data_IF_137597298097
#
_entry.id   IF_137597298097
#
_cell.length_a   1.000
_cell.length_b   1.000
_cell.length_c   1.000
_cell.angle_alpha   90.00
_cell.angle_beta   90.00
_cell.angle_gamma   90.00
#
_symmetry.space_group_name_H-M   'P 1'
#
loop_
_entity.id
_entity.type
_entity.pdbx_description
1 polymer ?
#
# COMPACT_ATOMS: atom_id res chain seq x y z
N UNK A 1 19.55 3.46 -4.83
CA UNK A 1 18.53 2.69 -5.72
C UNK A 1 17.00 3.28 -4.99
N UNK A 2 16.35 3.69 -5.51
CA UNK A 2 15.22 4.37 -5.39
C UNK A 2 14.24 3.89 -4.42
N UNK A 3 13.66 3.67 -3.83
CA UNK A 3 12.29 3.10 -3.19
C UNK A 3 11.19 3.89 -2.36
N UNK A 4 10.11 4.45 -3.27
CA UNK A 4 9.48 5.16 -2.19
C UNK A 4 8.11 4.16 -1.35
N UNK A 5 7.72 4.83 -0.68
CA UNK A 5 6.72 4.04 0.64
C UNK A 5 6.49 5.12 0.83
N UNK A 6 4.78 4.96 0.44
CA UNK A 6 3.82 5.59 0.73
C UNK A 6 2.38 5.43 1.98
N UNK A 7 2.20 5.95 2.48
CA UNK A 7 1.45 6.25 3.04
C UNK A 7 0.20 6.94 3.71
N UNK A 8 -0.97 6.54 4.77
CA UNK A 8 -2.08 7.88 4.74
C UNK A 8 -2.30 8.21 5.93
N UNK A 9 -2.29 9.20 6.15
CA UNK A 9 -2.76 9.83 7.33
C UNK A 9 -4.27 10.05 8.03
N UNK A 10 -4.42 10.52 8.70
CA UNK A 10 -6.05 9.64 9.69
C UNK A 10 -6.83 10.48 8.66
N UNK A 11 -8.03 9.06 9.02
CA UNK A 11 -9.09 9.26 8.23
C UNK A 11 -9.96 8.72 9.01
N UNK A 12 -11.84 9.07 8.74
CA UNK A 12 -12.74 8.61 9.43
C UNK A 12 -12.59 8.74 11.37
N UNK A 13 -13.15 7.38 11.95
CA UNK A 13 -12.67 7.53 13.16
C UNK A 13 -11.26 7.53 14.13
N UNK A 14 -10.55 7.02 13.05
CA UNK A 14 -9.18 6.83 13.48
C UNK A 14 -8.70 8.28 13.20
N UNK A 15 -7.72 8.66 15.04
CA UNK A 15 -7.10 9.80 14.68
C UNK A 15 -5.54 9.83 14.31
N UNK A 16 -5.56 8.25 14.35
CA UNK A 16 -3.94 8.23 13.96
C UNK A 16 -4.54 6.52 12.97
N UNK A 17 -3.24 6.84 12.17
CA UNK A 17 -3.03 5.59 10.67
C UNK A 17 -1.64 5.23 11.15
N UNK A 18 -1.87 3.68 11.44
CA UNK A 18 -0.52 3.04 11.51
C UNK A 18 -0.05 3.46 10.62
N UNK A 19 0.10 3.21 9.06
CA UNK A 19 0.67 3.28 7.84
C UNK A 19 1.31 4.36 7.82
N UNK A 20 0.97 5.93 8.49
CA UNK A 20 1.83 6.95 8.91
C UNK A 20 2.77 6.82 9.39
N UNK A 21 2.11 6.18 10.91
CA UNK A 21 3.38 6.46 11.71
C UNK A 21 4.85 5.08 11.45
N UNK A 22 4.56 3.83 10.79
CA UNK A 22 5.21 3.24 9.80
C UNK A 22 6.31 3.71 8.88
N UNK A 23 5.40 4.82 8.18
CA UNK A 23 6.22 5.55 6.90
C UNK A 23 7.07 6.72 7.52
N UNK A 24 6.75 7.37 8.51
CA UNK A 24 7.79 8.20 9.31
C UNK A 24 8.59 7.61 10.31
N UNK A 25 8.38 6.40 11.25
CA UNK A 25 9.82 5.71 11.02
C UNK A 25 10.67 5.09 10.59
N UNK A 26 10.46 4.81 9.20
CA UNK A 26 11.31 4.52 8.07
C UNK A 26 12.15 5.58 7.71
N UNK A 27 11.05 6.95 7.47
CA UNK A 27 11.61 8.56 7.62
C UNK A 27 12.97 8.50 8.29
N UNK A 28 12.67 8.64 9.59
CA UNK A 28 13.81 8.45 10.86
C UNK A 28 14.73 7.46 10.86
N UNK A 29 15.14 6.75 10.15
CA UNK A 29 16.12 5.69 9.92
C UNK A 29 17.54 6.63 8.81
N UNK A 30 16.60 7.97 8.18
CA UNK A 30 17.59 8.34 7.38
C UNK A 30 18.78 7.81 5.86
N UNK A 31 17.77 6.37 5.78
CA UNK A 31 18.01 5.58 4.19
C UNK A 31 18.04 6.34 2.91
N UNK A 32 19.41 7.20 2.46
CA UNK A 32 19.36 7.89 1.62
C UNK A 32 18.26 7.06 -0.10
N UNK A 33 17.88 6.10 0.32
CA UNK A 33 17.71 5.29 -1.01
C UNK A 33 16.09 5.32 -0.85
N UNK A 34 15.68 5.50 0.67
CA UNK A 34 13.83 5.32 0.84
C UNK A 34 13.45 7.28 0.51
N UNK A 35 12.16 7.08 -0.13
CA UNK A 35 11.55 8.07 0.11
C UNK A 35 10.36 8.71 0.64
N UNK A 36 9.59 8.34 1.24
CA UNK A 36 8.47 8.59 2.16
C UNK A 36 7.42 9.76 1.81
N UNK A 37 6.22 9.22 1.96
CA UNK A 37 5.26 10.36 1.59
C UNK A 37 3.94 9.70 2.41
N UNK A 38 3.58 10.57 2.99
CA UNK A 38 2.30 10.05 3.73
C UNK A 38 0.85 11.31 3.29
N UNK A 39 -0.13 10.07 2.26
CA UNK A 39 -0.75 11.46 1.78
C UNK A 39 -1.95 11.91 2.84
N UNK A 40 -2.90 12.75 2.58
CA UNK A 40 -4.07 12.69 3.21
C UNK A 40 -4.98 11.54 2.03
N UNK A 41 -6.11 10.88 3.35
CA UNK A 41 -7.32 10.04 2.73
C UNK A 41 -7.89 11.26 2.06
N UNK A 42 -7.69 11.59 0.99
CA UNK A 42 -8.13 12.33 -0.01
C UNK A 42 -7.68 11.56 -1.91
N UNK A 43 -9.12 11.35 -2.32
CA UNK A 43 -9.02 10.93 -3.85
C UNK A 43 -8.29 11.76 -4.53
N UNK A 44 -8.67 13.16 -4.78
CA UNK A 44 -8.19 14.67 -5.53
C UNK A 44 -6.50 14.20 -5.16
N UNK A 45 -6.21 14.17 -3.90
CA UNK A 45 -4.68 14.31 -3.34
C UNK A 45 -4.17 13.21 -4.35
N UNK A 46 -4.29 12.13 -3.74
CA UNK A 46 -4.01 10.94 -4.63
C UNK A 46 -3.76 10.69 -5.86
N UNK A 47 -4.90 10.75 -6.68
CA UNK A 47 -4.50 11.03 -8.18
C UNK A 47 -3.64 11.86 -8.67
N UNK A 48 -3.71 13.02 -7.96
CA UNK A 48 -2.57 14.12 -8.66
C UNK A 48 -1.15 13.58 -8.30
N UNK A 49 -0.78 13.39 -6.87
CA UNK A 49 0.65 12.81 -6.27
C UNK A 49 1.06 11.93 -6.44
N UNK A 50 0.31 10.73 -6.90
CA UNK A 50 0.82 9.29 -7.05
C UNK A 50 1.72 9.21 -8.46
N UNK A 51 1.13 9.74 -9.10
CA UNK A 51 1.78 10.00 -10.73
C UNK A 51 2.67 10.96 -10.65
N UNK A 52 2.64 12.16 -10.17
CA UNK A 52 4.19 13.09 -10.13
C UNK A 52 5.09 12.53 -9.58
N UNK A 53 4.63 11.45 -8.05
CA UNK A 53 5.38 11.07 -7.79
C UNK A 53 6.71 10.25 -8.23
N UNK A 54 6.10 9.41 -9.25
CA UNK A 54 6.32 8.35 -9.83
C UNK A 54 7.18 9.38 -10.65
N UNK A 55 7.05 9.97 -11.55
CA UNK A 55 7.58 10.47 -12.51
C UNK A 55 8.84 11.42 -11.85
N UNK A 56 8.68 11.88 -10.81
CA UNK A 56 9.85 13.01 -9.93
C UNK A 56 10.95 11.82 -9.65
N UNK A 57 10.89 10.33 -9.37
CA UNK A 57 11.55 9.60 -8.53
C UNK A 57 12.00 8.58 -9.34
N UNK A 58 11.02 8.18 -10.27
CA UNK A 58 11.32 6.84 -11.32
C UNK A 58 11.74 5.48 -10.16
N UNK A 59 11.04 5.53 -9.34
CA UNK A 59 11.47 4.50 -8.69
C UNK A 59 11.54 3.09 -9.06
N UNK A 60 12.48 2.71 -8.15
CA UNK A 60 12.37 1.09 -8.67
C UNK A 60 11.62 0.03 -7.61
N UNK A 61 11.25 0.68 -6.57
CA UNK A 61 10.41 -0.04 -6.13
C UNK A 61 9.22 1.40 -5.79
N UNK A 62 7.85 0.84 -5.96
CA UNK A 62 6.61 1.49 -5.39
C UNK A 62 5.84 0.75 -4.29
N UNK A 63 6.06 0.85 -3.15
CA UNK A 63 4.91 0.49 -1.79
C UNK A 63 4.11 1.10 -1.45
N UNK A 64 2.61 0.76 -1.63
CA UNK A 64 1.97 1.80 -0.43
C UNK A 64 1.60 0.92 0.65
N UNK A 65 1.15 1.55 1.41
CA UNK A 65 0.89 1.41 3.00
C UNK A 65 -0.55 1.79 3.08
N UNK A 66 -1.34 0.81 3.92
CA UNK A 66 -2.47 0.93 4.17
C UNK A 66 -3.29 0.58 5.36
N UNK A 67 -3.99 1.26 6.17
CA UNK A 67 -4.73 0.61 7.45
C UNK A 67 -5.99 -0.79 6.86
N UNK A 68 -6.13 -1.75 7.57
CA UNK A 68 -7.23 -2.20 7.28
C UNK A 68 -7.52 -2.55 9.12
N UNK A 69 -8.42 -1.62 9.23
CA UNK A 69 -8.65 -2.17 10.66
C UNK A 69 -9.64 -3.38 10.90
N UNK A 70 -10.13 -4.09 9.95
CA UNK A 70 -10.60 -5.56 10.74
C UNK A 70 -9.45 -6.61 10.02
N UNK A 71 -8.11 -6.67 9.69
CA UNK A 71 -7.80 -7.87 9.23
C UNK A 71 -6.39 -8.26 10.87
N UNK A 72 -6.42 -9.17 11.27
CA UNK A 72 -5.67 -10.01 11.79
C UNK A 72 -4.28 -10.13 11.30
N UNK A 73 -3.55 -9.71 10.54
CA UNK A 73 -2.63 -9.78 9.81
C UNK A 73 -1.97 -8.74 8.86
N UNK A 74 -0.83 -8.95 8.52
CA UNK A 74 -0.24 -8.22 6.98
C UNK A 74 -1.21 -8.89 6.02
N UNK A 75 -1.49 -7.72 5.13
CA UNK A 75 -1.81 -8.29 3.91
C UNK A 75 -0.53 -8.14 2.51
N UNK A 76 -0.61 -8.97 1.90
CA UNK A 76 0.73 -8.43 0.89
C UNK A 76 -0.61 -8.38 -0.16
N UNK A 77 -1.18 -7.38 -0.94
CA UNK A 77 -2.37 -7.01 -1.90
C UNK A 77 -1.39 -7.95 -3.39
N UNK A 78 -2.37 -8.77 -3.95
CA UNK A 78 -1.93 -9.09 -5.40
C UNK A 78 -2.62 -8.58 -6.32
N UNK A 79 -3.60 -7.55 -6.13
CA UNK A 79 -4.38 -6.91 -7.47
C UNK A 79 -4.43 -5.34 -6.93
N UNK A 80 -4.45 -4.76 -7.73
CA UNK A 80 -5.66 -3.61 -7.94
C UNK A 80 -6.72 -3.64 -9.39
N UNK A 81 -7.85 -3.37 -8.41
CA UNK A 81 -8.49 -3.00 -9.48
C UNK A 81 -9.58 -2.04 -10.17
N UNK A 82 -9.49 -1.85 -11.29
CA UNK A 82 -10.08 -0.47 -11.71
C UNK A 82 -11.46 -0.04 -11.44
N UNK A 83 -11.39 0.33 -10.28
CA UNK A 83 -12.47 0.57 -9.57
C UNK A 83 -12.70 1.29 -8.31
N UNK A 84 -12.83 2.59 -8.35
CA UNK A 84 -13.05 3.19 -7.17
C UNK A 84 -14.64 3.74 -7.03
N UNK A 85 -14.90 3.14 -5.74
CA UNK A 85 -16.19 3.06 -5.17
C UNK A 85 -17.01 2.80 -3.95
N UNK A 86 -17.24 3.55 -2.58
CA UNK A 86 -17.69 2.89 -1.65
C UNK A 86 -18.67 3.54 -1.37
N UNK A 87 -19.62 3.03 0.07
CA UNK A 87 -20.59 3.38 0.62
C UNK A 87 -20.67 4.66 0.98
N UNK A 88 -21.76 5.54 0.71
CA UNK A 88 -22.10 6.66 0.24
C UNK A 88 -21.48 7.81 2.27
N UNK A 89 -21.91 6.33 3.24
CA UNK A 89 -21.81 6.90 4.57
C UNK A 89 -19.91 7.13 4.78
N UNK A 90 -19.59 6.99 4.00
CA UNK A 90 -17.47 6.97 3.93
C UNK A 90 -17.53 8.29 3.15
N UNK A 91 -17.76 9.61 3.46
CA UNK A 91 -16.16 10.36 2.40
C UNK A 91 -14.96 10.27 2.98
N UNK A 92 -14.16 11.14 1.71
CA UNK A 92 -12.85 10.96 2.02
C UNK A 92 -12.40 12.22 2.69
N UNK A 93 -11.62 12.35 2.73
CA UNK A 93 -10.53 13.78 3.85
C UNK A 93 -11.41 14.95 3.29
N UNK A 94 -11.44 15.39 2.05
CA UNK A 94 -12.22 16.49 1.15
C UNK A 94 -13.59 16.30 1.58
N UNK A 95 -14.56 15.44 1.53
CA UNK A 95 -15.48 15.28 1.61
C UNK A 95 -16.38 14.67 0.71
N UNK A 96 -15.71 14.39 -0.04
CA UNK A 96 -15.85 13.31 -1.65
C UNK A 96 -16.55 12.19 -1.59
N UNK A 97 -17.43 11.54 -1.62
CA UNK A 97 -17.87 10.37 -1.66
C UNK A 97 -17.74 10.23 -3.52
N UNK A 98 -17.51 8.71 -3.59
CA UNK A 98 -17.42 8.05 -5.02
C UNK A 98 -18.21 6.74 -5.41
N UNK A 99 -19.42 7.20 -5.97
CA UNK A 99 -20.41 6.14 -6.39
C UNK A 99 -19.40 5.06 -7.64
N UNK A 100 -19.63 4.13 -7.67
CA UNK A 100 -19.06 3.10 -8.52
C UNK A 100 -18.57 3.58 -9.80
N UNK A 101 -17.34 3.96 -10.10
CA UNK A 101 -16.77 4.39 -11.10
C UNK A 101 -15.09 3.93 -11.65
N UNK A 102 -14.73 3.78 -12.89
CA UNK A 102 -13.33 3.36 -13.03
C UNK A 102 -11.93 4.54 -11.96
N UNK A 103 -10.77 3.70 -11.89
CA UNK A 103 -10.15 4.40 -11.63
C UNK A 103 -9.36 5.32 -12.27
N UNK A 104 -9.23 4.43 -13.59
CA UNK A 104 -8.18 4.97 -15.10
C UNK A 104 -9.57 4.85 -16.21
N UNK A 105 -10.20 5.37 -16.62
CA UNK A 105 -11.07 5.35 -17.55
C UNK A 105 -10.52 5.06 -18.80
N UNK A 106 -10.41 3.60 -19.33
CA UNK A 106 -9.99 3.21 -20.61
C UNK A 106 -8.67 2.44 -20.10
N UNK A 107 -8.57 2.56 -19.04
CA UNK A 107 -7.32 1.34 -18.66
C UNK A 107 -7.89 -0.13 -18.49
N UNK A 108 -6.67 -1.27 -18.18
CA UNK A 108 -6.75 -2.33 -18.14
C UNK A 108 -7.96 -2.47 -16.58
N UNK A 109 -8.20 -3.49 -16.49
CA UNK A 109 -9.36 -4.05 -15.66
C UNK A 109 -8.83 -3.95 -13.84
N UNK A 110 -7.60 -4.81 -13.90
CA UNK A 110 -6.64 -4.76 -13.09
C UNK A 110 -5.29 -4.78 -13.46
N UNK A 111 -4.45 -4.24 -12.08
CA UNK A 111 -3.09 -4.44 -12.14
C UNK A 111 -2.08 -5.56 -11.11
N UNK A 112 -1.29 -6.51 -11.31
CA UNK A 112 -1.29 -7.53 -10.39
C UNK A 112 -0.41 -6.70 -9.77
N UNK A 113 -0.15 -7.23 -8.37
CA UNK A 113 1.40 -6.65 -7.42
C UNK A 113 2.82 -7.20 -8.34
N UNK A 114 3.82 -6.27 -8.85
CA UNK A 114 4.94 -7.26 -9.36
C UNK A 114 5.70 -7.01 -8.00
N UNK A 115 5.71 -7.08 -6.77
CA UNK A 115 6.36 -7.60 -5.98
C UNK A 115 6.86 -8.70 -5.72
N UNK A 116 7.65 -9.43 -5.01
CA UNK A 116 8.20 -10.82 -5.14
C UNK A 116 7.47 -11.99 -4.04
N UNK A 117 6.25 -11.56 -4.41
CA UNK A 117 5.24 -12.01 -2.78
C UNK A 117 5.76 -13.57 -2.81
N UNK A 118 6.14 -14.47 -3.44
CA UNK A 118 6.59 -15.93 -2.65
C UNK A 118 7.63 -15.70 -1.43
N UNK A 119 9.01 -14.64 -2.23
CA UNK A 119 9.70 -14.22 -1.18
C UNK A 119 9.56 -13.46 0.51
N UNK A 120 8.00 -12.67 0.04
CA UNK A 120 8.19 -11.95 1.35
C UNK A 120 7.29 -13.30 2.25
N UNK A 121 6.53 -13.78 1.56
CA UNK A 121 5.64 -14.49 2.37
C UNK A 121 6.40 -15.69 3.27
N UNK A 122 7.48 -15.98 2.78
CA UNK A 122 8.55 -17.00 3.32
C UNK A 122 9.51 -15.91 4.21
N UNK A 123 9.66 -14.77 3.85
CA UNK A 123 10.36 -14.13 4.64
C UNK A 123 9.69 -13.81 6.34
N UNK A 124 8.12 -13.75 6.20
CA UNK A 124 7.39 -13.77 6.83
C UNK A 124 7.04 -14.67 8.08
N UNK A 125 6.84 -16.05 7.23
CA UNK A 125 6.68 -17.32 7.85
C UNK A 125 8.19 -17.61 8.74
N UNK A 126 9.12 -17.20 8.52
CA UNK A 126 10.49 -17.79 8.86
C UNK A 126 10.93 -16.94 10.24
N UNK A 127 10.17 -15.22 10.13
CA UNK A 127 10.48 -14.60 11.29
C UNK A 127 9.07 -14.59 12.42
N UNK A 128 8.24 -15.38 11.73
CA UNK A 128 6.95 -15.75 12.86
C UNK A 128 5.93 -14.46 12.74
N UNK A 129 6.22 -13.72 11.73
CA UNK A 129 5.00 -12.56 11.35
C UNK A 129 3.88 -12.98 10.68
N UNK A 130 2.62 -13.00 11.60
CA UNK A 130 1.04 -13.26 10.88
C UNK A 130 1.51 -12.49 9.38
N UNK A 131 1.19 -13.25 8.31
CA UNK A 131 1.00 -12.57 6.87
C UNK A 131 0.36 -13.40 6.13
N UNK A 132 -0.45 -12.89 4.83
CA UNK A 132 -0.96 -13.37 3.58
C UNK A 132 -1.25 -12.68 2.82
N UNK A 133 -0.89 -13.64 0.94
CA UNK A 133 -1.49 -12.96 -0.21
C UNK A 133 -3.03 -12.27 -0.02
N UNK A 134 -3.09 -11.34 -0.08
CA UNK A 134 -4.91 -10.69 -0.42
C UNK A 134 -5.04 -10.90 -1.89
N UNK A 135 -6.29 -11.31 -1.71
CA UNK A 135 -6.74 -10.72 -3.52
C UNK A 135 -7.68 -10.09 -3.52
N UNK A 136 -7.33 -8.28 -2.78
CA UNK A 136 -8.40 -7.53 -2.90
C UNK A 136 -8.09 -6.08 -1.92
N UNK A 137 -7.28 -4.93 -2.33
CA UNK A 137 -7.50 -4.11 -1.81
C UNK A 137 -8.56 -3.45 -1.54
N UNK A 138 -9.49 -4.31 -1.69
CA UNK A 138 -10.88 -2.88 -1.83
C UNK A 138 -11.81 -2.66 -2.68
N UNK A 139 -11.89 -0.70 -2.92
CA UNK A 139 -12.71 -0.30 -3.57
C UNK A 139 -11.84 0.95 -3.33
N UNK A 140 -11.59 1.29 -1.93
CA UNK A 140 -11.45 2.61 -1.75
C UNK A 140 -9.65 3.30 -1.73
N UNK A 141 -9.36 3.79 -1.23
CA UNK A 141 -8.37 4.76 -1.04
C UNK A 141 -7.13 4.11 -1.83
N UNK A 142 -6.99 3.13 -0.99
CA UNK A 142 -5.44 1.98 -0.71
C UNK A 142 -5.67 1.46 -2.36
N UNK A 143 -6.66 0.74 -2.81
CA UNK A 143 -7.24 0.65 -4.12
C UNK A 143 -6.76 1.58 -5.06
N UNK A 144 -7.14 2.43 -4.75
CA UNK A 144 -7.16 3.66 -6.16
C UNK A 144 -5.88 3.92 -5.90
N UNK A 145 -5.19 4.19 -4.61
CA UNK A 145 -3.66 4.57 -4.81
C UNK A 145 -2.38 3.53 -5.67
N UNK A 146 -3.18 2.30 -5.13
CA UNK A 146 -2.01 1.36 -5.78
C UNK A 146 -2.28 1.19 -7.62
N UNK A 147 -3.62 0.94 -7.73
CA UNK A 147 -3.98 1.07 -9.26
C UNK A 147 -3.11 1.97 -10.28
N UNK A 148 -3.48 3.23 -9.17
CA UNK A 148 -2.97 4.47 -10.11
C UNK A 148 -1.33 4.43 -10.38
N UNK A 149 -0.18 3.70 -8.70
CA UNK A 149 0.79 3.71 -8.73
C UNK A 149 1.22 2.58 -10.41
N UNK A 150 0.47 1.76 -10.35
CA UNK A 150 1.27 0.50 -11.11
C UNK A 150 0.67 1.56 -12.77
N UNK A 151 -0.42 1.68 -12.31
CA UNK A 151 -0.52 2.58 -14.17
C UNK A 151 0.12 3.53 -14.43
N UNK A 152 0.57 4.71 -13.51
CA UNK A 152 1.73 5.05 -14.27
C UNK A 152 3.09 4.79 -14.21
N UNK A 153 3.04 3.83 -13.39
CA UNK A 153 5.14 2.85 -13.72
C UNK A 153 4.72 2.17 -14.98
N UNK A 154 3.56 1.76 -15.39
CA UNK A 154 3.42 0.82 -17.11
C UNK A 154 3.07 2.08 -18.28
N UNK A 155 2.50 3.22 -17.51
CA UNK A 155 2.46 4.59 -18.79
C UNK A 155 3.97 5.16 -18.70
N UNK A 156 4.79 5.06 -17.92
CA UNK A 156 6.36 5.60 -18.07
C UNK A 156 7.09 4.20 -18.34
N UNK A 157 6.78 3.24 -19.00
CA UNK A 157 7.39 2.35 -19.19
C UNK A 157 8.62 1.73 -17.92
N UNK A 158 8.21 2.18 -16.84
CA UNK A 158 8.98 2.35 -15.60
C UNK A 158 9.57 0.39 -15.67
N UNK A 159 10.56 0.18 -15.10
CA UNK A 159 10.60 -1.61 -14.58
C UNK A 159 10.64 -1.10 -13.16
N UNK A 160 9.45 -0.79 -12.52
CA UNK A 160 8.78 -0.60 -10.59
C UNK A 160 8.39 -1.65 -10.56
N UNK A 161 8.67 -2.29 -9.18
CA UNK A 161 8.30 -2.85 -8.37
C UNK A 161 7.33 -2.32 -7.89
N UNK A 162 5.68 -2.60 -8.08
CA UNK A 162 4.15 -1.99 -7.46
C UNK A 162 3.75 -2.88 -6.68
N UNK A 163 3.92 -2.46 -5.38
CA UNK A 163 2.18 -3.31 -4.55
C UNK A 163 1.72 -2.20 -3.48
N UNK A 164 0.84 -3.43 -2.70
CA UNK A 164 0.20 -2.26 -1.84
C UNK A 164 0.52 -3.21 -0.30
N UNK A 165 0.71 -3.01 1.19
CA UNK A 165 0.65 -3.13 2.16
C UNK A 165 -0.53 -2.89 3.22
N UNK A 166 -1.58 -3.86 3.12
CA UNK A 166 -2.35 -3.64 4.17
C UNK A 166 -1.80 -3.90 5.77
N UNK A 167 -2.01 -3.28 6.69
CA UNK A 167 -1.51 -3.40 8.38
C UNK A 167 -3.22 -3.26 8.85
N UNK A 168 -2.87 -4.14 9.92
CA UNK A 168 -4.54 -3.77 11.64
C UNK A 168 -3.51 -2.85 11.84
N UNK A 169 -5.23 -2.61 12.85
CA UNK A 169 -5.03 -1.81 13.76
C UNK A 169 -3.62 -1.55 15.19
N UNK A 170 -3.24 -0.71 15.75
CA UNK A 170 -2.36 -0.81 16.49
C UNK A 170 -3.25 -0.98 17.88
N UNK A 171 -2.52 -2.09 18.94
CA UNK A 171 -3.45 -2.51 20.26
C UNK A 171 -4.11 -1.28 20.90
N UNK A 172 -3.22 0.08 20.96
CA UNK A 172 -3.78 1.40 21.54
C UNK A 172 -4.69 1.76 21.24
N UNK A 173 -5.15 1.56 19.65
CA UNK A 173 -6.07 2.38 19.08
C UNK A 173 -6.96 1.69 18.87
N UNK A 174 -7.28 0.76 19.60
CA UNK A 174 -8.59 -0.44 19.71
C UNK A 174 -9.12 0.20 21.05
N UNK A 175 -10.68 0.03 20.85
CA UNK A 175 -11.92 0.60 21.41
C UNK A 175 -12.70 -0.51 21.94
N UNK A 176 -12.90 -1.74 21.20
CA UNK A 176 -13.00 -3.26 21.51
C UNK A 176 -12.57 -4.15 20.99
N UNK A 177 -11.86 -4.47 21.57
CA UNK A 177 -11.04 -5.84 21.51
C UNK A 177 -11.70 -7.03 21.11
N UNK A 178 -12.89 -7.26 21.40
CA UNK A 178 -13.80 -8.40 20.94
C UNK A 178 -14.11 -8.66 19.50
N UNK A 179 -13.87 -7.13 18.92
CA UNK A 179 -14.41 -6.65 17.95
C UNK A 179 -12.99 -6.66 16.64
N UNK A 180 -11.94 -5.62 17.13
CA UNK A 180 -11.41 -5.28 16.50
C UNK A 180 -9.80 -6.25 16.41
N UNK A 181 -9.30 -6.51 15.70
CA UNK A 181 -8.12 -7.25 15.70
C UNK A 181 -6.99 -5.96 15.33
N UNK A 182 -5.75 -6.28 16.40
CA UNK A 182 -4.64 -5.81 16.17
C UNK A 182 -3.24 -6.44 15.87
N UNK A 183 -2.67 -5.71 15.77
CA UNK A 183 -1.38 -5.92 15.76
C UNK A 183 0.54 -5.03 16.51
N UNK A 184 1.23 -5.71 16.99
CA UNK A 184 1.78 -4.56 17.92
C UNK A 184 2.73 -3.95 16.53
N UNK A 185 2.63 -2.47 16.42
CA UNK A 185 4.22 -1.37 15.79
C UNK A 185 5.28 -2.18 15.70
N UNK A 186 5.77 -2.45 16.48
CA UNK A 186 7.28 -3.51 15.89
C UNK A 186 6.97 -4.96 15.53
N UNK A 187 6.07 -5.58 15.51
CA UNK A 187 5.83 -6.61 14.25
C UNK A 187 5.48 -6.31 13.14
N UNK A 188 4.54 -5.09 12.55
CA UNK A 188 4.10 -4.57 11.39
C UNK A 188 5.53 -3.68 11.17
N UNK A 189 6.39 -3.16 11.75
CA UNK A 189 7.84 -2.53 11.21
C UNK A 189 8.84 -3.78 10.89
N UNK A 190 8.62 -4.72 11.21
CA UNK A 190 9.44 -6.17 10.93
C UNK A 190 8.84 -6.57 10.09
N UNK A 191 7.65 -6.96 9.17
CA UNK A 191 7.11 -7.40 8.33
C UNK A 191 7.41 -6.23 7.10
N UNK A 192 7.01 -5.31 7.54
CA UNK A 192 7.51 -4.07 6.44
C UNK A 192 9.03 -4.46 5.89
N UNK A 193 10.20 -4.31 6.89
CA UNK A 193 11.37 -4.53 7.03
C UNK A 193 11.61 -5.98 5.98
N UNK A 194 11.02 -7.39 5.98
CA UNK A 194 11.23 -8.43 5.45
C UNK A 194 10.92 -8.13 3.76
N UNK A 195 9.64 -7.10 3.39
CA UNK A 195 8.98 -6.73 2.14
C UNK A 195 9.89 -6.01 1.76
N UNK A 196 10.79 -4.98 2.42
CA UNK A 196 11.79 -4.35 1.43
C UNK A 196 12.93 -4.30 1.50
N UNK A 197 13.34 -6.16 1.99
CA UNK A 197 14.31 -6.66 1.90
C UNK A 197 14.48 -7.91 0.62
N UNK A 198 13.28 -8.20 0.42
CA UNK A 198 12.96 -8.94 -0.64
C UNK A 198 13.20 -8.59 -1.47
N UNK A 199 12.17 -7.29 -1.69
CA UNK A 199 12.64 -6.27 -2.89
C UNK A 199 13.81 -5.67 -3.56
N UNK A 200 14.60 -5.33 -2.43
CA UNK A 200 16.29 -5.26 -2.71
C UNK A 200 16.84 -6.53 -3.61
N UNK A 201 16.39 -7.48 -2.69
CA UNK A 201 17.01 -8.46 -3.53
C UNK A 201 16.44 -9.06 -5.25
N UNK A 202 15.12 -8.75 -5.03
CA UNK A 202 14.65 -9.13 -6.42
C UNK A 202 14.97 -8.25 -7.93
N UNK A 203 15.28 -8.63 -8.36
CA UNK A 203 15.30 -7.94 -9.97
C UNK A 203 14.19 -7.92 -10.60
N UNK A 204 14.11 -6.67 -10.80
CA UNK A 204 12.56 -6.04 -11.36
C UNK A 204 12.33 -7.06 -12.67
N UNK A 205 11.10 -7.88 -13.11
CA UNK A 205 10.70 -8.00 -13.99
C UNK A 205 10.41 -7.32 -14.98
N UNK A 206 10.62 -7.69 -16.16
CA UNK A 206 9.88 -6.65 -17.20
C UNK A 206 8.85 -6.68 -17.67
N UNK A 207 7.77 -6.31 -18.18
CA UNK A 207 6.55 -5.85 -18.06
C UNK A 207 5.77 -7.33 -18.17
N UNK A 208 5.05 -8.43 -18.21
CA UNK A 208 4.52 -9.54 -17.79
C UNK A 208 5.44 -10.74 -17.09
N UNK A 209 6.17 -10.32 -15.97
CA UNK A 209 7.13 -11.24 -15.52
C UNK A 209 6.41 -11.95 -14.10
N UNK A 210 5.12 -12.03 -14.19
CA UNK A 210 4.06 -12.51 -12.84
C UNK A 210 3.56 -13.94 -12.86
N UNK A 211 4.00 -14.22 -11.47
CA UNK A 211 4.14 -15.97 -11.13
C UNK A 211 5.29 -16.99 -12.16
N UNK A 212 6.03 -17.17 -11.68
CA UNK A 212 6.95 -18.53 -11.44
C UNK A 212 7.39 -18.82 -9.99
#
# INVERSE_FOLDING_TARGET
MCTVIQGFGPFGDFPVNPSELLVRSLAERGDPDLRTEVLPVSLGRTAAEVPRLMEKYRPRVWLGVGLAAGRTALSLEAVAVNLAGWPEAQADADGVSVTRRPVAPGGPAAHLTTLPAGPILQAWREAGIPGYLSQTAGSYLCNFSFYTAAQAASALGLPCLVGFLHVPLLPELVTDPARQPSMAMALQAAGLDCVLEACRAASPAGPGGVYR
#
